data_IF_017540372536
#
_entry.id   IF_017540372536
#
_cell.length_a   1.000
_cell.length_b   1.000
_cell.length_c   1.000
_cell.angle_alpha   90.00
_cell.angle_beta   90.00
_cell.angle_gamma   90.00
#
_symmetry.space_group_name_H-M   'P 1'
#
loop_
_entity.id
_entity.type
_entity.pdbx_description
1 polymer ?
#
# COMPACT_ATOMS: atom_id res chain seq x y z
N UNK A 1 -48.41 -0.35 20.46
CA UNK A 1 -47.49 -0.96 21.94
C UNK A 1 -45.87 -0.67 21.44
N UNK A 2 -45.36 0.46 21.93
CA UNK A 2 -43.48 0.32 21.45
C UNK A 2 -43.17 -0.91 22.89
N UNK A 3 -42.41 -1.95 22.39
CA UNK A 3 -41.92 -2.25 23.55
C UNK A 3 -40.31 -1.75 23.59
N UNK A 4 -40.57 -1.23 24.58
CA UNK A 4 -38.66 -0.49 25.51
C UNK A 4 -38.00 -1.54 25.51
N UNK A 5 -37.51 -1.48 25.13
CA UNK A 5 -35.98 -2.70 24.82
C UNK A 5 -34.81 -2.26 25.96
N UNK A 6 -35.32 -2.81 27.34
CA UNK A 6 -34.35 -2.53 28.31
C UNK A 6 -33.05 -2.96 28.05
N UNK A 7 -31.82 -2.06 28.17
CA UNK A 7 -30.87 -1.89 27.86
C UNK A 7 -30.06 -2.86 29.27
N UNK A 8 -29.88 -3.95 28.96
CA UNK A 8 -29.22 -4.83 30.17
C UNK A 8 -27.73 -4.32 30.23
N UNK A 9 -27.57 -3.33 31.08
CA UNK A 9 -26.27 -3.00 31.52
C UNK A 9 -25.09 -3.59 32.75
N UNK A 10 -25.79 -4.91 32.38
CA UNK A 10 -24.56 -5.89 33.52
C UNK A 10 -23.82 -6.43 32.26
N UNK A 11 -23.54 -5.65 31.40
CA UNK A 11 -22.39 -6.79 30.40
C UNK A 11 -20.70 -6.54 31.14
N UNK A 12 -20.40 -7.26 31.51
CA UNK A 12 -18.88 -7.54 32.36
C UNK A 12 -18.15 -7.32 30.55
N UNK A 13 -16.57 -7.74 30.47
CA UNK A 13 -15.74 -7.49 29.93
C UNK A 13 -15.88 -8.50 28.61
N UNK A 14 -17.08 -9.47 28.52
CA UNK A 14 -17.22 -10.47 27.56
C UNK A 14 -17.86 -9.60 26.65
N UNK A 15 -18.42 -8.49 26.80
CA UNK A 15 -19.77 -8.00 26.11
C UNK A 15 -19.13 -6.72 25.35
N UNK A 16 -17.57 -6.59 25.52
CA UNK A 16 -16.78 -5.67 25.05
C UNK A 16 -16.20 -5.65 23.98
N UNK A 17 -15.82 -7.07 23.64
CA UNK A 17 -14.87 -7.64 22.31
C UNK A 17 -16.02 -8.47 21.86
N UNK A 18 -15.51 -8.15 20.14
CA UNK A 18 -16.35 -8.68 19.10
C UNK A 18 -15.16 -9.23 17.81
N UNK A 19 -15.04 -10.15 17.82
CA UNK A 19 -14.25 -11.04 16.60
C UNK A 19 -15.20 -10.55 15.29
N UNK A 20 -14.31 -10.14 14.28
CA UNK A 20 -14.58 -10.66 12.86
C UNK A 20 -13.51 -10.62 11.92
N UNK A 21 -13.56 -11.54 11.13
CA UNK A 21 -12.45 -11.81 10.24
C UNK A 21 -12.54 -11.60 8.70
N UNK A 22 -11.74 -10.66 8.32
CA UNK A 22 -11.45 -10.10 6.85
C UNK A 22 -11.77 -11.38 5.61
N UNK A 23 -11.27 -12.52 6.06
CA UNK A 23 -11.39 -13.77 4.85
C UNK A 23 -11.95 -14.82 5.95
N UNK A 24 -11.27 -15.23 6.65
CA UNK A 24 -11.80 -16.21 7.63
C UNK A 24 -10.26 -16.59 8.91
N UNK A 25 -10.32 -17.25 9.79
CA UNK A 25 -9.25 -17.26 11.13
C UNK A 25 -8.12 -18.06 10.39
N UNK A 26 -7.87 -19.16 9.52
CA UNK A 26 -7.00 -19.36 9.22
C UNK A 26 -6.31 -18.45 7.99
N UNK A 27 -6.75 -17.94 6.96
CA UNK A 27 -6.47 -16.82 6.05
C UNK A 27 -6.15 -15.24 6.59
N UNK A 28 -6.60 -14.80 8.16
CA UNK A 28 -6.24 -13.68 8.23
C UNK A 28 -5.15 -14.02 9.17
N UNK A 29 -4.78 -15.56 10.21
CA UNK A 29 -3.58 -15.33 10.87
C UNK A 29 -2.36 -15.36 9.98
N UNK A 30 -2.43 -16.51 8.74
CA UNK A 30 -1.68 -16.63 8.27
C UNK A 30 -1.20 -15.22 6.93
N UNK A 31 -1.93 -14.45 6.50
CA UNK A 31 -1.73 -13.47 5.70
C UNK A 31 -1.47 -11.91 6.24
N UNK A 32 -2.20 -11.82 7.32
CA UNK A 32 -2.53 -10.44 8.04
C UNK A 32 -1.70 -10.55 8.91
N UNK A 33 -1.62 -11.58 9.75
CA UNK A 33 -0.62 -11.78 11.31
C UNK A 33 0.71 -12.17 11.05
N UNK A 34 0.47 -13.42 10.48
CA UNK A 34 1.59 -13.92 10.36
C UNK A 34 2.60 -13.62 9.08
N UNK A 35 2.57 -12.87 8.23
CA UNK A 35 2.81 -12.90 7.13
C UNK A 35 4.18 -11.59 7.28
N UNK A 36 3.55 -10.63 8.12
CA UNK A 36 4.65 -9.37 8.85
C UNK A 36 5.79 -10.09 9.23
N UNK A 37 5.70 -10.98 10.33
CA UNK A 37 6.79 -11.65 10.72
C UNK A 37 7.94 -12.32 9.82
N UNK A 38 7.17 -12.87 8.71
CA UNK A 38 7.99 -13.82 7.30
C UNK A 38 8.74 -12.87 6.75
N UNK A 39 7.94 -11.78 6.25
CA UNK A 39 8.91 -10.57 5.53
C UNK A 39 9.83 -9.98 6.00
N UNK A 40 10.33 -9.73 7.38
CA UNK A 40 10.95 -9.45 8.02
C UNK A 40 12.14 -10.40 8.04
N UNK A 41 12.05 -11.38 8.56
CA UNK A 41 12.81 -13.02 8.12
C UNK A 41 13.38 -12.56 6.95
N UNK A 42 12.70 -12.15 5.30
CA UNK A 42 13.01 -12.43 4.30
C UNK A 42 13.91 -11.02 4.34
N UNK A 43 13.79 -10.31 4.78
CA UNK A 43 14.39 -8.91 4.50
C UNK A 43 15.76 -8.87 4.89
N UNK A 44 16.17 -9.31 6.17
CA UNK A 44 17.25 -9.48 6.96
C UNK A 44 18.15 -10.89 6.15
N UNK A 45 17.34 -12.10 5.83
CA UNK A 45 18.16 -12.83 5.15
C UNK A 45 18.55 -12.29 3.82
N UNK A 46 18.10 -11.61 3.28
CA UNK A 46 18.66 -10.50 1.95
C UNK A 46 19.43 -9.64 2.05
N UNK A 47 19.45 -9.06 3.36
CA UNK A 47 20.41 -8.25 4.00
C UNK A 47 21.79 -8.75 3.83
N UNK A 48 21.66 -10.16 4.45
CA UNK A 48 23.18 -11.17 4.77
C UNK A 48 23.29 -11.48 3.80
N UNK A 49 22.39 -12.28 2.50
CA UNK A 49 23.12 -13.02 1.92
C UNK A 49 22.87 -12.41 0.33
N UNK A 50 22.43 -11.58 0.20
CA UNK A 50 22.21 -11.06 -1.49
C UNK A 50 23.00 -9.55 -1.61
N UNK A 51 23.53 -9.70 -2.98
CA UNK A 51 24.03 -8.47 -3.18
C UNK A 51 22.75 -6.87 -3.22
N UNK A 52 23.54 -6.24 -3.37
CA UNK A 52 22.46 -5.11 -3.90
C UNK A 52 21.68 -5.21 -4.66
N UNK A 53 22.00 -5.40 -6.15
CA UNK A 53 21.27 -5.71 -7.15
C UNK A 53 20.69 -6.84 -7.33
N UNK A 54 20.97 -7.72 -6.90
CA UNK A 54 19.87 -9.42 -6.46
C UNK A 54 18.65 -8.89 -6.02
N UNK A 55 18.72 -7.71 -4.91
CA UNK A 55 17.35 -7.39 -3.47
C UNK A 55 16.97 -6.45 -4.71
N UNK A 56 17.41 -5.62 -5.39
CA UNK A 56 16.71 -4.64 -6.47
C UNK A 56 15.91 -5.46 -7.66
N UNK A 57 16.37 -6.46 -8.13
CA UNK A 57 15.18 -7.39 -9.25
C UNK A 57 14.27 -7.96 -8.78
N UNK A 58 14.55 -8.76 -7.11
CA UNK A 58 13.76 -9.66 -6.57
C UNK A 58 12.84 -8.33 -6.22
N UNK A 59 12.89 -7.41 -5.90
CA UNK A 59 11.77 -6.42 -5.32
C UNK A 59 10.67 -5.79 -6.28
N UNK A 60 11.49 -6.11 -7.73
CA UNK A 60 10.47 -5.89 -8.67
C UNK A 60 9.59 -7.19 -9.33
N UNK A 61 9.95 -8.09 -8.75
CA UNK A 61 9.22 -9.65 -8.70
C UNK A 61 8.16 -9.48 -7.95
N UNK A 62 8.49 -8.81 -7.08
CA UNK A 62 7.67 -8.54 -5.64
C UNK A 62 6.38 -7.97 -5.62
N UNK A 63 6.57 -6.62 -6.48
CA UNK A 63 5.82 -5.38 -6.51
C UNK A 63 4.96 -5.56 -7.44
N UNK A 64 5.52 -6.03 -8.79
CA UNK A 64 4.37 -5.51 -10.09
C UNK A 64 3.42 -6.90 -9.76
N UNK A 65 3.34 -8.28 -9.41
CA UNK A 65 2.00 -8.73 -9.23
C UNK A 65 1.01 -8.10 -8.37
N UNK A 66 1.47 -7.23 -7.58
CA UNK A 66 0.25 -7.07 -7.06
C UNK A 66 -0.93 -5.68 -7.63
N UNK A 67 0.25 -5.03 -8.27
CA UNK A 67 -0.77 -4.39 -9.67
C UNK A 67 -1.59 -5.10 -10.28
N UNK A 68 -1.04 -6.34 -10.99
CA UNK A 68 -2.04 -7.00 -11.45
C UNK A 68 -3.51 -7.79 -10.95
N UNK A 69 -3.19 -7.40 -9.74
CA UNK A 69 -4.42 -7.79 -8.97
C UNK A 69 -5.42 -6.67 -8.98
N UNK A 70 -4.95 -5.52 -8.74
CA UNK A 70 -5.85 -3.96 -9.29
C UNK A 70 -6.26 -4.38 -11.06
N UNK A 71 -5.74 -4.53 -11.87
CA UNK A 71 -5.66 -4.32 -12.68
C UNK A 71 -6.93 -5.47 -13.35
N UNK A 72 -6.66 -6.74 -12.81
CA UNK A 72 -8.01 -7.91 -12.60
C UNK A 72 -9.40 -7.00 -12.07
N UNK A 73 -9.05 -6.89 -11.12
CA UNK A 73 -10.37 -5.96 -10.54
C UNK A 73 -11.21 -4.68 -11.17
N UNK A 74 -10.50 -4.13 -11.79
CA UNK A 74 -10.64 -2.71 -12.38
C UNK A 74 -11.16 -2.81 -13.83
N UNK A 75 -10.47 -3.79 -14.29
CA UNK A 75 -10.83 -4.05 -16.08
C UNK A 75 -11.33 -5.10 -15.78
N UNK A 76 -11.44 -6.03 -15.15
CA UNK A 76 -12.07 -7.52 -15.22
C UNK A 76 -13.22 -7.52 -14.98
N UNK A 77 -13.75 -6.65 -14.07
CA UNK A 77 -15.25 -6.68 -13.03
C UNK A 77 -15.92 -5.70 -14.25
N UNK A 78 -17.40 -6.30 -14.18
CA UNK A 78 -18.47 -5.23 -14.95
C UNK A 78 -18.49 -4.28 -14.17
N UNK A 79 -19.01 -4.31 -12.96
CA UNK A 79 -19.62 -3.55 -11.54
C UNK A 79 -18.31 -1.81 -11.79
N UNK A 80 -17.20 -2.55 -11.46
CA UNK A 80 -15.85 -1.38 -11.56
C UNK A 80 -16.03 -0.72 -12.94
N UNK A 81 -16.12 -1.77 -13.79
CA UNK A 81 -15.62 -0.50 -15.57
C UNK A 81 -17.01 0.02 -15.41
N UNK A 82 -18.12 -0.48 -15.29
CA UNK A 82 -19.60 0.13 -16.12
C UNK A 82 -19.60 1.63 -15.11
N UNK A 83 -18.96 1.70 -13.67
CA UNK A 83 -19.28 2.58 -12.52
C UNK A 83 -17.88 3.89 -12.76
N UNK A 84 -16.85 3.43 -13.44
CA UNK A 84 -15.65 4.43 -13.52
C UNK A 84 -14.94 4.12 -14.73
N UNK A 85 -15.98 3.37 -15.73
CA UNK A 85 -15.10 3.65 -17.17
C UNK A 85 -14.24 4.96 -17.57
N UNK A 86 -14.77 5.96 -17.55
CA UNK A 86 -14.01 7.35 -17.75
C UNK A 86 -12.57 7.44 -17.00
N UNK A 87 -13.03 7.41 -15.50
CA UNK A 87 -12.16 7.50 -14.95
C UNK A 87 -10.95 6.96 -14.87
N UNK A 88 -11.29 6.02 -15.13
CA UNK A 88 -9.85 4.39 -15.79
C UNK A 88 -9.50 4.24 -17.11
N UNK A 89 -9.33 4.98 -17.95
CA UNK A 89 -9.40 5.33 -19.27
C UNK A 89 -8.44 6.64 -19.22
N UNK A 90 -9.20 7.80 -18.78
CA UNK A 90 -8.58 9.42 -18.49
C UNK A 90 -7.55 9.28 -17.61
N UNK A 91 -7.80 8.80 -16.11
CA UNK A 91 -6.73 8.88 -15.58
C UNK A 91 -5.13 8.30 -15.72
N UNK A 92 -5.43 6.99 -16.10
CA UNK A 92 -3.91 6.60 -16.58
C UNK A 92 -3.25 6.74 -17.20
N UNK A 93 -3.93 8.16 -18.43
CA UNK A 93 -3.18 8.64 -19.72
C UNK A 93 -2.73 10.36 -18.92
N UNK A 94 -3.41 10.82 -18.14
CA UNK A 94 -3.02 11.97 -17.42
C UNK A 94 -1.66 11.36 -17.04
N UNK A 95 -2.03 10.74 -15.78
CA UNK A 95 -0.72 9.75 -15.59
C UNK A 95 0.83 9.66 -16.55
N UNK A 96 0.47 9.16 -17.25
CA UNK A 96 1.40 8.65 -18.36
C UNK A 96 2.50 10.17 -18.89
N UNK A 97 0.87 10.83 -19.35
CA UNK A 97 1.72 11.93 -19.65
C UNK A 97 2.32 13.09 -18.21
N UNK A 98 1.81 13.05 -17.09
CA UNK A 98 2.57 13.79 -15.77
C UNK A 98 3.90 12.74 -15.54
N UNK A 99 3.92 12.00 -15.73
CA UNK A 99 5.44 11.34 -15.27
C UNK A 99 6.09 11.57 -16.69
N UNK A 100 6.08 10.95 -17.91
CA UNK A 100 6.60 11.23 -18.89
C UNK A 100 7.50 13.22 -18.75
N UNK A 101 6.42 13.65 -18.72
CA UNK A 101 6.65 15.23 -18.86
C UNK A 101 7.47 16.04 -17.48
N UNK A 102 6.84 15.18 -16.55
CA UNK A 102 7.40 15.49 -14.85
C UNK A 102 8.78 15.03 -15.02
N UNK A 103 9.55 13.65 -15.79
CA UNK A 103 11.09 13.40 -15.16
C UNK A 103 11.49 14.42 -16.13
N UNK A 104 10.69 14.74 -17.43
CA UNK A 104 11.49 15.29 -18.38
C UNK A 104 11.99 17.01 -18.19
N UNK A 105 11.22 17.29 -17.26
CA UNK A 105 11.38 18.90 -16.84
C UNK A 105 11.35 19.31 -15.26
N UNK A 106 10.49 18.23 -14.32
CA UNK A 106 10.59 18.09 -13.00
C UNK A 106 10.96 17.38 -12.25
N UNK A 107 11.67 16.40 -11.98
CA UNK A 107 12.14 15.05 -11.85
C UNK A 107 11.92 15.31 -10.63
N UNK A 108 12.82 16.02 -10.04
CA UNK A 108 12.48 15.97 -7.94
C UNK A 108 11.35 16.03 -7.86
N UNK A 109 10.23 16.83 -8.13
CA UNK A 109 9.05 17.12 -8.25
C UNK A 109 7.98 15.65 -8.15
N UNK A 110 8.43 15.02 -9.72
CA UNK A 110 7.83 13.86 -9.24
C UNK A 110 8.31 12.81 -8.74
N UNK A 111 9.32 12.44 -8.17
CA UNK A 111 10.09 11.94 -7.35
C UNK A 111 8.85 12.18 -5.84
N UNK A 112 9.02 13.10 -5.65
CA UNK A 112 8.12 13.83 -4.11
C UNK A 112 7.06 13.69 -4.36
N UNK A 113 5.98 13.78 -5.29
CA UNK A 113 4.84 13.14 -5.53
C UNK A 113 4.61 11.68 -5.61
N UNK A 114 5.70 10.99 -6.08
CA UNK A 114 5.04 9.33 -6.31
C UNK A 114 5.62 9.16 -4.73
N UNK A 115 6.94 9.61 -4.02
CA UNK A 115 6.65 9.19 -2.70
C UNK A 115 6.28 9.44 -1.99
N UNK A 116 5.20 10.45 -1.83
CA UNK A 116 4.01 10.95 -0.92
C UNK A 116 3.00 9.97 -1.28
N UNK A 117 2.83 9.81 -2.31
CA UNK A 117 1.50 9.18 -2.77
C UNK A 117 1.85 7.46 -2.25
N UNK A 118 2.65 6.98 -2.78
CA UNK A 118 3.00 5.64 -2.60
C UNK A 118 3.27 5.84 -0.56
N UNK A 119 3.72 6.35 0.08
CA UNK A 119 3.72 6.02 1.76
C UNK A 119 2.31 6.34 1.88
N UNK A 120 1.36 7.48 1.66
CA UNK A 120 -0.02 7.31 1.48
C UNK A 120 -1.08 6.28 0.97
N UNK A 121 -0.87 5.77 0.15
CA UNK A 121 -1.57 4.57 -0.10
C UNK A 121 -0.87 3.44 0.46
N UNK A 122 -0.23 3.27 1.27
CA UNK A 122 0.42 2.33 2.18
C UNK A 122 -0.50 2.59 3.60
N UNK A 123 -0.46 3.16 3.73
CA UNK A 123 -1.55 4.07 5.16
C UNK A 123 -2.76 3.71 4.77
N UNK A 124 -3.26 3.70 3.83
CA UNK A 124 -4.81 4.20 3.34
C UNK A 124 -4.95 2.47 3.42
N UNK A 125 -4.07 1.36 2.51
CA UNK A 125 -4.54 -0.05 2.84
C UNK A 125 -4.68 -0.42 3.75
N UNK A 126 -4.13 -0.05 4.66
CA UNK A 126 -4.03 -0.46 6.29
C UNK A 126 -5.03 -0.08 7.28
N UNK A 127 -4.99 0.97 6.55
CA UNK A 127 -6.51 1.48 7.04
C UNK A 127 -7.60 1.16 6.90
N UNK A 128 -7.93 0.41 5.37
CA UNK A 128 -8.93 -0.03 4.65
C UNK A 128 -9.12 -1.28 5.22
N UNK A 129 -8.19 -2.41 6.12
CA UNK A 129 -7.90 -3.50 6.03
C UNK A 129 -8.77 -3.30 7.66
N UNK A 130 -7.86 -2.38 8.48
CA UNK A 130 -8.70 -2.00 9.87
C UNK A 130 -10.32 -1.80 10.12
N UNK A 131 -10.79 -0.88 9.04
CA UNK A 131 -12.16 -0.73 8.51
C UNK A 131 -12.89 -1.89 8.37
N UNK A 132 -12.30 -3.01 7.56
CA UNK A 132 -12.58 -3.90 7.10
C UNK A 132 -13.65 -5.22 8.42
N UNK A 133 -12.02 -5.16 9.48
CA UNK A 133 -11.92 -6.06 10.69
C UNK A 133 -13.34 -5.25 11.21
N UNK A 134 -12.88 -4.00 12.22
CA UNK A 134 -14.38 -3.44 12.18
C UNK A 134 -15.70 -3.43 11.89
N UNK A 135 -15.86 -3.61 10.70
CA UNK A 135 -17.32 -3.80 9.75
C UNK A 135 -17.62 -5.33 9.65
N UNK A 136 -16.92 -6.18 10.08
CA UNK A 136 -17.29 -7.59 10.44
C UNK A 136 -17.29 -7.81 11.64
N UNK A 137 -16.68 -7.25 12.28
CA UNK A 137 -17.30 -7.23 13.70
C UNK A 137 -18.05 -6.28 14.02
N UNK A 138 -19.07 -5.63 13.80
CA UNK A 138 -20.19 -4.64 13.91
C UNK A 138 -19.03 -3.62 14.93
N UNK A 139 -17.99 -3.30 14.68
CA UNK A 139 -17.05 -2.74 15.87
C UNK A 139 -17.09 -0.99 15.69
N UNK A 140 -16.80 -0.22 16.74
CA UNK A 140 -16.33 0.99 17.17
C UNK A 140 -17.76 2.04 16.40
N UNK A 141 -16.83 3.27 16.94
CA UNK A 141 -18.43 3.86 17.12
C UNK A 141 -18.11 4.51 15.35
N UNK A 142 -18.94 5.31 14.68
CA UNK A 142 -19.01 6.16 13.89
C UNK A 142 -17.50 7.64 13.75
N UNK A 143 -17.38 7.67 14.73
CA UNK A 143 -16.24 8.46 15.20
C UNK A 143 -14.67 7.60 14.57
N UNK A 144 -15.12 6.47 15.17
CA UNK A 144 -13.55 5.38 15.07
C UNK A 144 -12.74 5.81 13.89
N UNK A 145 -13.28 5.43 12.94
CA UNK A 145 -12.79 5.81 11.45
C UNK A 145 -11.54 6.88 11.55
N UNK A 146 -12.16 8.29 12.18
CA UNK A 146 -11.16 9.05 12.14
C UNK A 146 -10.02 9.10 12.94
N UNK A 147 -10.38 8.22 14.01
CA UNK A 147 -9.09 7.71 14.90
C UNK A 147 -8.43 6.90 14.66
N UNK A 148 -8.68 5.79 13.65
CA UNK A 148 -8.01 5.04 13.06
C UNK A 148 -6.96 5.71 12.25
N UNK A 149 -7.90 6.35 10.99
CA UNK A 149 -6.77 7.16 10.17
C UNK A 149 -6.15 7.98 10.94
N UNK A 150 -5.82 9.24 11.68
CA UNK A 150 -5.00 9.34 12.41
C UNK A 150 -4.07 8.65 13.45
N UNK A 151 -4.62 7.74 13.90
CA UNK A 151 -3.36 6.61 14.60
C UNK A 151 -2.64 6.33 13.42
N UNK A 152 -3.01 6.03 11.92
CA UNK A 152 -1.99 5.24 11.37
C UNK A 152 -1.06 6.46 10.72
N UNK A 153 -1.80 7.22 10.22
CA UNK A 153 -0.98 8.93 10.22
C UNK A 153 0.17 8.99 11.57
N UNK A 154 -0.23 9.39 12.08
CA UNK A 154 0.83 9.35 13.39
C UNK A 154 2.14 8.30 13.43
N UNK A 155 1.98 6.95 13.75
CA UNK A 155 2.29 6.05 13.67
C UNK A 155 3.37 6.17 12.31
N UNK A 156 3.71 5.93 11.04
CA UNK A 156 3.70 5.65 10.25
C UNK A 156 4.77 7.29 9.94
N UNK A 157 3.92 8.39 10.31
CA UNK A 157 4.88 9.90 10.13
C UNK A 157 6.03 9.76 11.28
N UNK A 158 5.60 9.38 12.74
CA UNK A 158 7.07 8.90 13.69
C UNK A 158 7.76 8.04 13.35
N UNK A 159 7.73 6.51 12.65
CA UNK A 159 8.51 6.00 11.63
C UNK A 159 8.96 6.57 10.34
N UNK A 160 8.30 7.78 9.65
CA UNK A 160 8.97 7.76 8.73
C UNK A 160 10.07 9.14 9.16
N UNK A 161 9.43 10.02 10.38
CA UNK A 161 10.82 10.65 10.54
C UNK A 161 11.71 9.87 11.61
N UNK A 162 11.61 8.97 12.29
CA UNK A 162 13.12 8.80 13.64
C UNK A 162 13.61 7.00 13.09
N UNK A 163 12.76 6.61 11.59
CA UNK A 163 13.41 5.59 11.31
C UNK A 163 15.09 5.71 10.46
N UNK A 164 16.35 4.85 10.81
CA UNK A 164 17.15 5.93 10.58
C UNK A 164 17.18 5.51 9.23
N UNK A 165 16.95 4.38 8.43
CA UNK A 165 16.96 4.49 6.68
C UNK A 165 15.75 5.57 5.96
N UNK A 166 14.71 5.91 6.45
CA UNK A 166 14.09 7.15 6.21
C UNK A 166 15.00 8.45 6.92
N UNK A 167 15.11 8.92 7.89
CA UNK A 167 15.43 9.82 8.05
C UNK A 167 17.26 10.36 7.70
N UNK A 168 17.83 9.53 7.12
CA UNK A 168 19.06 9.77 6.06
C UNK A 168 17.92 10.05 4.39
N UNK A 169 17.45 9.73 4.48
CA UNK A 169 16.93 10.15 3.06
C UNK A 169 16.07 11.28 3.31
N UNK A 170 15.30 11.40 4.08
CA UNK A 170 14.70 12.53 3.84
C UNK A 170 15.68 14.01 4.10
N UNK A 171 16.62 13.34 5.06
CA UNK A 171 18.01 15.10 5.38
C UNK A 171 18.23 14.74 4.16
N UNK A 172 18.76 13.78 3.34
CA UNK A 172 19.74 14.09 2.01
C UNK A 172 18.79 14.85 0.74
N UNK A 173 17.19 14.64 0.90
CA UNK A 173 16.56 15.13 -0.34
C UNK A 173 16.63 16.42 0.77
N UNK A 174 16.23 17.01 1.33
CA UNK A 174 16.26 18.71 1.84
C UNK A 174 17.80 18.94 1.97
N UNK A 175 18.85 18.37 1.94
CA UNK A 175 20.12 19.11 1.42
C UNK A 175 19.90 18.99 0.32
N UNK A 176 19.79 18.29 -1.09
CA UNK A 176 20.29 18.74 -2.18
C UNK A 176 19.24 19.78 -3.13
N UNK A 177 17.64 20.04 -2.18
CA UNK A 177 16.71 20.89 -2.81
C UNK A 177 17.33 22.21 -1.86
N UNK A 178 18.87 22.18 -1.34
CA UNK A 178 19.10 23.68 -0.85
C UNK A 178 18.42 23.88 0.59
N UNK A 179 17.65 23.21 0.74
CA UNK A 179 16.53 23.78 2.06
C UNK A 179 17.62 23.78 3.17
N UNK A 180 17.90 25.40 3.77
CA UNK A 180 18.91 25.25 5.21
C UNK A 180 18.17 24.50 6.48
N UNK A 181 18.63 23.15 6.72
CA UNK A 181 18.35 22.72 7.60
C UNK A 181 19.75 22.58 8.86
N UNK A 182 19.04 23.20 10.16
CA UNK A 182 20.46 22.63 11.27
C UNK A 182 20.16 21.61 11.87
N UNK A 183 21.08 21.04 12.35
CA UNK A 183 21.08 20.00 13.58
C UNK A 183 20.24 20.40 14.64
N UNK A 184 20.03 21.48 14.83
CA UNK A 184 18.73 21.94 15.99
C UNK A 184 17.54 21.71 15.44
N UNK A 185 16.68 21.72 14.58
CA UNK A 185 15.24 22.10 13.43
C UNK A 185 15.72 20.56 13.55
N UNK A 186 16.13 19.63 13.01
CA UNK A 186 16.39 18.51 12.65
C UNK A 186 15.92 17.59 13.95
N UNK A 187 16.34 18.37 15.56
CA UNK A 187 16.72 17.12 16.64
C UNK A 187 15.37 17.98 17.15
N UNK A 188 14.59 19.55 16.86
CA UNK A 188 13.08 19.91 17.22
C UNK A 188 12.11 19.08 16.59
N UNK A 189 12.47 18.57 15.27
CA UNK A 189 11.53 18.05 14.54
C UNK A 189 11.32 16.40 15.14
N UNK A 190 12.63 15.87 15.27
CA UNK A 190 12.43 14.69 15.92
C UNK A 190 11.75 14.30 17.44
N UNK A 191 12.20 15.40 18.36
CA UNK A 191 11.46 15.64 19.88
C UNK A 191 10.02 15.72 19.62
N UNK A 192 9.42 16.60 18.61
CA UNK A 192 7.99 17.00 18.43
C UNK A 192 7.50 15.64 18.14
N UNK A 193 8.03 15.03 17.43
CA UNK A 193 7.61 13.63 16.31
C UNK A 193 6.77 12.50 17.88
N UNK A 194 8.03 12.86 18.57
CA UNK A 194 7.80 11.96 20.21
C UNK A 194 6.82 12.39 20.86
N UNK A 195 6.27 13.75 20.85
CA UNK A 195 5.47 14.49 21.49
C UNK A 195 3.70 14.34 21.17
N UNK A 196 4.00 14.20 19.78
CA UNK A 196 2.59 14.15 18.41
C UNK A 196 2.37 12.45 18.94
N UNK A 197 3.04 11.58 18.39
CA UNK A 197 3.32 10.17 18.88
C UNK A 197 2.50 9.61 20.60
N UNK A 198 3.04 10.42 21.80
CA UNK A 198 2.53 9.90 23.04
C UNK A 198 1.57 10.67 23.31
N UNK A 199 1.62 11.97 23.02
CA UNK A 199 0.32 12.89 22.82
C UNK A 199 -1.23 12.03 22.19
N UNK A 200 -0.80 11.41 21.00
CA UNK A 200 -1.47 10.49 20.52
C UNK A 200 -2.44 9.60 20.79
N UNK A 201 -1.12 8.88 21.49
CA UNK A 201 -1.40 7.18 22.24
C UNK A 201 -2.82 7.64 23.19
N UNK A 202 -2.74 8.54 23.89
CA UNK A 202 -3.24 8.84 25.01
C UNK A 202 -4.85 9.70 24.41
N UNK A 203 -5.19 10.11 23.41
CA UNK A 203 -6.43 10.39 23.14
C UNK A 203 -6.59 9.41 22.10
N UNK A 204 -5.94 8.00 21.51
CA UNK A 204 -7.01 7.44 21.08
C UNK A 204 -7.05 6.40 22.27
N UNK A 205 -6.51 5.95 23.36
CA UNK A 205 -6.88 5.24 24.52
C UNK A 205 -8.11 6.05 24.86
N UNK A 206 -7.98 6.80 25.33
CA UNK A 206 -9.29 8.03 25.55
C UNK A 206 -10.31 7.48 24.32
N UNK A 207 -10.31 7.50 23.44
CA UNK A 207 -11.03 6.94 22.59
C UNK A 207 -12.12 5.69 22.45
N UNK A 208 -10.90 4.66 22.73
CA UNK A 208 -11.21 3.64 23.21
C UNK A 208 -11.99 3.57 24.23
N UNK A 209 -11.73 4.17 25.12
CA UNK A 209 -12.51 4.03 26.92
C UNK A 209 -14.04 4.45 26.28
N UNK A 210 -14.12 5.72 25.75
CA UNK A 210 -15.11 6.33 25.34
C UNK A 210 -15.98 5.37 24.43
N UNK A 211 -15.64 4.45 23.38
CA UNK A 211 -16.22 3.36 22.83
C UNK A 211 -16.79 2.82 23.84
N UNK A 212 -16.39 2.19 24.34
CA UNK A 212 -16.91 0.95 25.57
C UNK A 212 -18.13 1.60 26.08
N UNK A 213 -17.74 2.85 26.67
CA UNK A 213 -18.85 3.76 27.76
C UNK A 213 -20.16 3.91 27.47
N UNK A 214 -19.84 4.38 25.36
CA UNK A 214 -21.34 4.30 24.58
C UNK A 214 -21.66 3.43 24.35
N UNK A 215 -21.55 1.82 24.69
CA UNK A 215 -21.60 0.47 24.70
C UNK A 215 -21.34 -0.18 22.88
N UNK A 216 -20.33 0.68 22.24
CA UNK A 216 -19.51 0.04 21.53
C UNK A 216 -18.48 -0.62 21.71
N UNK A 217 -17.82 -2.11 20.46
CA UNK A 217 -17.59 -3.57 20.70
C UNK A 217 -16.49 -2.84 20.14
N UNK A 218 -14.86 -3.26 20.72
CA UNK A 218 -13.85 -3.58 19.90
C UNK A 218 -13.59 -4.98 19.37
N UNK A 219 -12.91 -4.95 18.08
CA UNK A 219 -12.32 -6.25 17.80
C UNK A 219 -10.95 -5.96 17.47
N UNK A 220 -10.46 -6.84 18.39
CA UNK A 220 -8.90 -7.18 19.17
C UNK A 220 -7.82 -7.60 18.00
N UNK A 221 -9.00 -8.69 16.82
CA UNK A 221 -7.87 -8.66 15.88
C UNK A 221 -7.26 -7.49 14.77
N UNK A 222 -8.80 -6.56 14.95
CA UNK A 222 -7.66 -5.03 14.06
C UNK A 222 -6.62 -4.95 14.49
N UNK A 223 -6.86 -4.80 16.07
CA UNK A 223 -5.32 -4.32 16.37
C UNK A 223 -3.82 -5.10 16.56
N UNK A 224 -4.25 -6.80 16.61
CA UNK A 224 -3.39 -7.92 16.09
C UNK A 224 -2.70 -7.25 15.27
N UNK A 225 -3.38 -7.12 13.99
CA UNK A 225 -3.62 -7.08 12.73
C UNK A 225 -2.56 -5.45 12.64
N UNK A 226 -3.20 -4.31 13.29
CA UNK A 226 -2.16 -3.23 13.20
C UNK A 226 -0.19 -3.34 13.57
N UNK A 227 -0.74 -4.02 14.93
CA UNK A 227 0.59 -4.22 15.55
C UNK A 227 1.79 -5.32 14.74
N UNK A 228 0.78 -6.26 14.27
CA UNK A 228 2.06 -6.75 13.38
C UNK A 228 2.73 -6.18 11.91
N UNK A 229 1.85 -5.43 11.50
CA UNK A 229 2.14 -4.82 10.44
C UNK A 229 2.65 -3.36 10.86
N UNK A 230 2.83 -2.60 11.86
CA UNK A 230 3.63 -1.23 12.49
C UNK A 230 5.51 -2.21 12.81
N UNK A 231 4.87 -3.38 13.53
CA UNK A 231 6.12 -4.48 13.74
C UNK A 231 7.16 -4.35 13.11
N UNK A 232 6.31 -4.97 11.96
CA UNK A 232 7.54 -4.92 10.47
C UNK A 232 8.05 -3.56 10.21
N UNK A 233 7.02 -2.73 9.92
CA UNK A 233 7.56 -1.35 9.69
C UNK A 233 8.62 -0.94 10.11
N UNK A 234 8.51 -0.58 11.40
CA UNK A 234 9.41 -0.69 12.34
C UNK A 234 10.92 -0.91 12.47
N UNK A 235 10.44 -2.53 12.66
CA UNK A 235 11.73 -3.28 12.75
C UNK A 235 12.85 -3.21 12.04
N UNK A 236 12.01 -3.51 10.42
CA UNK A 236 13.03 -3.52 9.21
C UNK A 236 13.35 -1.77 9.15
N UNK A 237 13.03 -0.82 9.47
CA UNK A 237 13.13 0.49 9.11
C UNK A 237 14.13 1.08 10.20
N UNK A 238 14.27 0.53 11.58
CA UNK A 238 15.37 0.26 12.69
C UNK A 238 16.80 -0.38 12.05
N UNK A 239 16.47 -1.76 11.78
CA UNK A 239 17.40 -3.15 11.99
C UNK A 239 18.10 -3.12 10.26
N UNK A 240 18.02 -2.30 9.12
CA UNK A 240 18.34 -2.72 7.51
C UNK A 240 19.04 -1.52 7.84
N UNK A 241 20.09 -1.77 6.54
CA UNK A 241 20.74 -0.80 6.13
C UNK A 241 20.36 -0.26 4.99
N UNK A 242 19.68 -0.18 4.34
CA UNK A 242 19.06 0.33 2.86
C UNK A 242 17.16 0.08 3.28
N UNK A 243 16.75 1.83 2.37
CA UNK A 243 15.75 2.08 2.07
C UNK A 243 14.79 0.75 1.10
N UNK A 244 15.92 0.16 0.04
CA UNK A 244 15.61 -1.13 -0.63
C UNK A 244 14.99 -2.37 -0.08
N UNK A 245 15.79 -2.71 1.72
CA UNK A 245 15.35 -3.80 1.91
C UNK A 245 14.02 -3.61 2.72
N UNK A 246 13.91 -2.15 3.45
CA UNK A 246 12.72 -2.12 3.99
C UNK A 246 11.52 -2.26 2.88
N UNK A 247 11.80 -1.44 1.85
CA UNK A 247 10.49 -1.94 0.53
C UNK A 247 10.12 -2.90 -0.01
N UNK A 248 11.52 -4.00 0.54
CA UNK A 248 11.08 -5.52 0.00
C UNK A 248 10.10 -6.21 1.32
N UNK A 249 10.45 -6.04 2.22
CA UNK A 249 9.53 -6.48 3.68
C UNK A 249 7.91 -5.76 3.24
N UNK A 250 8.06 -4.34 3.05
CA UNK A 250 6.54 -3.74 2.88
C UNK A 250 5.89 -4.14 1.71
N UNK A 251 6.30 -4.41 0.94
CA UNK A 251 6.02 -4.95 -0.48
C UNK A 251 5.62 -6.40 -0.54
N UNK A 252 6.38 -7.32 -0.04
CA UNK A 252 5.87 -8.09 0.66
C UNK A 252 4.55 -8.46 1.41
N UNK A 253 4.45 -7.98 2.66
CA UNK A 253 3.23 -7.35 3.08
C UNK A 253 2.27 -6.83 2.72
N UNK A 254 2.43 -5.77 1.77
CA UNK A 254 1.44 -5.08 1.78
C UNK A 254 0.50 -5.74 -0.12
N UNK A 255 1.68 -6.05 -0.79
CA UNK A 255 1.16 -6.73 -1.69
C UNK A 255 0.78 -8.31 -2.05
N UNK A 256 1.38 -9.26 -1.08
CA UNK A 256 0.35 -10.60 -0.86
C UNK A 256 -0.90 -10.22 -0.35
N UNK A 257 -1.40 -9.63 0.75
CA UNK A 257 -2.06 -9.07 1.69
C UNK A 257 -3.20 -8.63 0.87
N UNK A 258 -3.06 -7.80 -0.53
CA UNK A 258 -3.76 -7.37 -1.37
C UNK A 258 -4.30 -8.17 -2.75
N UNK A 259 -2.71 -9.35 -2.75
CA UNK A 259 -3.25 -10.10 -3.93
C UNK A 259 -4.58 -11.25 -3.75
N UNK A 260 -4.16 -11.67 -2.42
CA UNK A 260 -5.14 -12.67 -1.38
C UNK A 260 -6.62 -11.80 -0.87
N UNK A 261 -6.83 -10.63 -0.42
CA UNK A 261 -7.69 -10.01 -0.54
C UNK A 261 -8.60 -9.93 -1.64
N UNK A 262 -8.03 -9.10 -2.77
CA UNK A 262 -8.90 -9.23 -4.07
C UNK A 262 -9.08 -10.41 -4.83
N UNK A 263 -8.37 -11.44 -4.43
CA UNK A 263 -8.75 -13.00 -5.30
C UNK A 263 -10.00 -13.04 -4.46
N UNK A 264 -10.30 -13.40 -2.73
CA UNK A 264 -11.28 -13.95 -2.15
C UNK A 264 -12.20 -13.04 -2.58
N UNK A 265 -12.04 -11.89 -2.72
CA UNK A 265 -13.74 -10.61 -3.21
C UNK A 265 -14.10 -10.87 -4.10
N UNK A 266 -13.06 -11.13 -5.16
CA UNK A 266 -13.48 -11.52 -6.99
C UNK A 266 -14.33 -13.36 -6.59
N UNK A 267 -13.94 -14.13 -5.76
CA UNK A 267 -14.61 -15.18 -5.62
C UNK A 267 -15.85 -14.71 -5.13
N UNK A 268 -16.23 -14.38 -4.37
CA UNK A 268 -17.20 -14.16 -3.37
C UNK A 268 -18.18 -13.71 -4.13
N UNK A 269 -17.77 -12.48 -5.05
CA UNK A 269 -18.63 -12.22 -6.11
C UNK A 269 -19.26 -13.16 -7.15
N UNK A 270 -17.86 -13.52 -7.16
CA UNK A 270 -17.83 -14.91 -8.55
C UNK A 270 -19.71 -16.29 -7.93
N UNK A 271 -19.44 -16.23 -6.50
CA UNK A 271 -20.37 -17.20 -5.89
C UNK A 271 -21.91 -16.76 -6.03
N UNK A 272 -21.88 -15.37 -6.31
CA UNK A 272 -23.05 -14.69 -6.28
C UNK A 272 -23.59 -14.09 -7.87
N UNK A 273 -22.82 -14.82 -8.44
CA UNK A 273 -22.93 -15.09 -9.86
C UNK A 273 -22.83 -13.55 -10.75
N UNK A 274 -22.24 -12.45 -10.17
CA UNK A 274 -22.12 -11.49 -10.21
C UNK A 274 -20.24 -11.21 -11.34
N UNK A 275 -19.43 -12.36 -11.70
CA UNK A 275 -18.51 -12.30 -12.47
C UNK A 275 -18.72 -12.30 -13.97
N UNK A 276 -17.68 -11.45 -14.58
CA UNK A 276 -18.22 -11.35 -16.14
C UNK A 276 -18.01 -12.69 -16.47
N UNK A 277 -18.63 -13.73 -17.73
CA UNK A 277 -18.14 -14.65 -18.00
C UNK A 277 -16.69 -14.28 -19.16
N UNK A 278 -16.22 -15.69 -19.17
CA UNK A 278 -14.89 -15.61 -20.21
C UNK A 278 -13.50 -15.68 -19.59
N UNK A 279 -12.34 -15.42 -20.00
CA UNK A 279 -11.02 -15.75 -18.83
C UNK A 279 -10.65 -14.99 -17.46
N UNK A 280 -11.75 -13.81 -16.88
CA UNK A 280 -11.58 -13.68 -15.91
C UNK A 280 -12.37 -14.75 -14.80
N UNK A 281 -13.37 -15.15 -15.45
CA UNK A 281 -14.49 -16.61 -14.60
C UNK A 281 -13.31 -17.48 -14.49
N UNK A 282 -12.41 -17.89 -15.00
CA UNK A 282 -11.51 -18.65 -14.87
C UNK A 282 -10.33 -18.88 -13.75
N UNK A 283 -9.75 -17.58 -13.38
CA UNK A 283 -9.24 -16.67 -12.71
C UNK A 283 -9.54 -17.17 -11.08
N UNK A 284 -11.24 -17.05 -10.91
CA UNK A 284 -12.03 -17.38 -9.81
C UNK A 284 -12.90 -18.42 -9.66
N UNK A 285 -13.29 -18.73 -8.55
CA UNK A 285 -13.91 -20.18 -8.49
C UNK A 285 -12.98 -21.59 -7.97
N UNK A 286 -13.00 -22.66 -7.65
CA UNK A 286 -12.37 -23.26 -7.10
C UNK A 286 -11.44 -23.72 -8.35
N UNK A 287 -10.25 -23.56 -8.04
CA UNK A 287 -9.00 -24.01 -8.59
C UNK A 287 -8.70 -22.67 -9.49
N UNK A 288 -9.13 -21.53 -9.80
CA UNK A 288 -8.84 -20.41 -10.07
C UNK A 288 -7.86 -19.67 -9.54
N UNK A 289 -7.63 -19.69 -8.34
CA UNK A 289 -6.21 -19.50 -7.61
C UNK A 289 -5.24 -19.38 -8.37
N UNK A 290 -4.64 -20.51 -9.12
CA UNK A 290 -3.60 -20.69 -9.78
C UNK A 290 -3.45 -20.03 -11.09
N UNK A 291 -4.49 -19.94 -11.79
CA UNK A 291 -4.35 -19.25 -13.13
C UNK A 291 -4.29 -17.53 -12.56
N UNK A 292 -5.07 -17.16 -11.50
CA UNK A 292 -4.93 -16.11 -11.24
C UNK A 292 -3.65 -15.21 -10.63
N UNK A 293 -2.64 -16.30 -9.86
CA UNK A 293 -0.94 -16.10 -9.65
C UNK A 293 -0.31 -16.56 -10.76
N UNK A 294 -0.59 -17.17 -11.68
CA UNK A 294 0.34 -17.26 -13.07
C UNK A 294 -0.24 -16.30 -13.94
N UNK A 295 -1.19 -15.43 -13.90
CA UNK A 295 -1.30 -14.23 -14.29
C UNK A 295 -0.77 -12.94 -14.02
N UNK A 296 -0.23 -12.94 -12.77
CA UNK A 296 0.73 -11.86 -12.17
C UNK A 296 1.90 -12.32 -12.56
N UNK A 297 2.15 -13.41 -12.35
CA UNK A 297 3.67 -13.94 -12.66
C UNK A 297 4.45 -13.37 -14.21
N UNK A 298 3.41 -14.11 -14.95
CA UNK A 298 3.48 -13.85 -16.28
C UNK A 298 3.49 -12.22 -16.80
N UNK A 299 2.39 -11.06 -15.56
CA UNK A 299 2.48 -9.84 -15.89
C UNK A 299 3.84 -9.18 -15.60
N UNK A 300 4.38 -9.70 -14.49
CA UNK A 300 5.27 -9.08 -13.94
C UNK A 300 6.72 -9.61 -14.93
N UNK A 301 6.38 -10.79 -15.51
CA UNK A 301 7.53 -10.83 -16.96
C UNK A 301 7.44 -9.74 -17.61
N UNK A 302 6.19 -9.83 -17.97
CA UNK A 302 5.83 -9.00 -19.39
C UNK A 302 6.14 -7.47 -19.00
N UNK A 303 6.46 -6.83 -17.94
CA UNK A 303 6.68 -5.96 -17.27
C UNK A 303 8.08 -5.67 -17.09
N UNK A 304 8.73 -6.47 -16.91
CA UNK A 304 10.33 -6.72 -16.87
C UNK A 304 11.25 -6.49 -18.09
N UNK A 305 9.93 -7.11 -19.57
CA UNK A 305 10.48 -7.08 -20.74
C UNK A 305 10.31 -5.96 -21.19
N UNK A 306 9.14 -4.80 -20.49
CA UNK A 306 9.18 -3.58 -21.13
C UNK A 306 10.11 -2.85 -20.52
N UNK A 307 10.51 -2.53 -19.48
CA UNK A 307 11.43 -2.17 -18.93
C UNK A 307 13.11 -2.33 -18.70
N UNK A 308 13.34 -3.78 -19.75
CA UNK A 308 14.39 -3.70 -19.90
C UNK A 308 14.98 -3.56 -21.07
N UNK A 309 16.46 -2.92 -21.47
CA UNK A 309 17.10 -2.97 -22.89
C UNK A 309 16.59 -4.10 -23.80
N UNK A 310 16.00 -5.05 -24.14
CA UNK A 310 16.15 -5.79 -25.59
C UNK A 310 14.62 -5.49 -26.03
N UNK A 311 13.71 -4.26 -25.08
CA UNK A 311 12.76 -4.12 -25.73
C UNK A 311 12.52 -2.39 -26.29
N UNK A 312 14.32 -1.63 -26.75
CA UNK A 312 14.13 -0.16 -26.48
C UNK A 312 14.24 -0.59 -27.90
N UNK A 313 14.57 -1.71 -29.01
CA UNK A 313 14.80 -1.77 -30.27
C UNK A 313 13.76 -1.20 -30.91
N UNK A 314 12.38 -1.91 -30.45
CA UNK A 314 11.31 -1.91 -30.71
C UNK A 314 10.43 -0.79 -30.64
N UNK A 315 11.00 0.39 -30.36
CA UNK A 315 10.37 1.41 -30.33
C UNK A 315 9.51 2.26 -29.33
N UNK A 316 9.64 1.52 -28.38
CA UNK A 316 9.35 1.99 -26.82
C UNK A 316 9.33 3.64 -26.72
N UNK A 317 10.57 3.61 -27.41
CA UNK A 317 11.15 5.07 -26.94
C UNK A 317 10.50 6.22 -27.20
N UNK A 318 9.25 5.96 -27.61
CA UNK A 318 7.98 6.93 -28.41
C UNK A 318 8.06 7.90 -26.40
N UNK A 319 8.41 8.41 -26.16
CA UNK A 319 9.16 9.10 -25.17
C UNK A 319 10.85 9.37 -25.42
N UNK A 320 11.54 9.70 -26.35
CA UNK A 320 12.98 10.19 -26.16
C UNK A 320 13.82 11.44 -25.41
N UNK A 321 14.23 10.68 -24.17
CA UNK A 321 15.06 11.28 -23.36
C UNK A 321 16.09 11.70 -23.33
N UNK A 322 16.37 11.08 -24.67
CA UNK A 322 18.53 11.55 -24.84
C UNK A 322 18.44 12.57 -26.42
N UNK A 323 19.29 13.69 -26.24
CA UNK A 323 20.18 14.06 -25.19
C UNK A 323 19.75 14.83 -23.82
N UNK A 324 20.15 14.39 -22.55
CA UNK A 324 19.65 14.47 -21.82
C UNK A 324 20.46 15.68 -20.35
N UNK A 325 20.17 16.52 -20.43
CA UNK A 325 21.46 17.40 -19.62
C UNK A 325 21.93 16.13 -18.36
N UNK A 326 22.53 17.14 -17.81
CA UNK A 326 23.08 16.25 -16.35
C UNK A 326 21.74 16.15 -15.45
N UNK A 327 21.13 15.36 -14.76
CA UNK A 327 20.64 15.76 -13.53
C UNK A 327 21.56 15.05 -11.81
N UNK A 328 21.72 16.27 -11.54
CA UNK A 328 23.24 16.33 -10.45
C UNK A 328 22.30 15.26 -9.10
N UNK A 329 21.07 16.09 -8.97
CA UNK A 329 20.22 15.90 -7.91
C UNK A 329 19.59 14.40 -7.78
N UNK A 330 20.06 13.65 -9.36
CA UNK A 330 19.89 12.13 -9.51
C UNK A 330 21.04 11.38 -8.97
N UNK A 331 22.05 11.91 -9.05
CA UNK A 331 23.49 11.49 -9.49
C UNK A 331 23.61 11.02 -11.17
N UNK A 332 22.75 11.62 -11.92
CA UNK A 332 22.84 11.00 -13.38
C UNK A 332 23.59 12.35 -13.84
N UNK A 333 24.90 11.90 -14.42
CA UNK A 333 25.89 12.77 -15.51
C UNK A 333 25.21 12.85 -16.51
N UNK A 334 25.49 13.26 -17.83
CA UNK A 334 24.70 13.59 -18.98
C UNK A 334 24.00 12.28 -19.67
N UNK A 335 22.95 12.18 -19.60
CA UNK A 335 22.29 11.18 -20.03
C UNK A 335 23.26 10.34 -21.59
N UNK A 336 23.74 9.64 -21.40
CA UNK A 336 23.84 8.39 -22.65
C UNK A 336 22.72 7.56 -23.34
N UNK A 337 22.75 6.66 -24.05
CA UNK A 337 21.81 5.86 -23.99
C UNK A 337 21.08 5.47 -23.24
N UNK A 338 22.35 4.80 -22.31
CA UNK A 338 21.71 3.85 -21.23
C UNK A 338 21.13 4.47 -20.38
N UNK A 339 21.32 5.81 -20.09
CA UNK A 339 20.53 6.60 -18.86
C UNK A 339 19.31 6.96 -19.12
N UNK A 340 18.94 7.40 -20.52
CA UNK A 340 17.65 7.14 -21.45
C UNK A 340 17.03 6.59 -21.09
N UNK A 341 17.95 5.36 -21.36
CA UNK A 341 16.75 3.88 -21.19
C UNK A 341 15.98 4.11 -19.53
N UNK A 342 17.50 4.01 -19.16
CA UNK A 342 16.55 3.96 -17.02
C UNK A 342 15.82 5.10 -16.90
N UNK A 343 15.42 6.21 -17.48
CA UNK A 343 14.36 7.10 -17.36
C UNK A 343 13.24 6.83 -17.95
N UNK A 344 13.26 5.86 -19.08
CA UNK A 344 12.31 5.32 -19.26
C UNK A 344 11.65 4.23 -18.72
N UNK A 345 12.51 3.36 -17.79
CA UNK A 345 12.09 2.37 -17.14
C UNK A 345 11.73 3.13 -15.60
N UNK A 346 12.19 4.17 -15.22
CA UNK A 346 11.41 4.77 -14.12
C UNK A 346 10.24 4.74 -14.60
N UNK A 347 9.51 5.76 -15.49
CA UNK A 347 8.55 6.30 -16.20
C UNK A 347 7.84 5.60 -16.33
N UNK A 348 8.15 3.96 -16.50
CA UNK A 348 7.09 3.01 -16.35
C UNK A 348 6.51 2.49 -15.20
N UNK A 349 7.64 1.91 -14.48
CA UNK A 349 7.01 2.14 -13.00
C UNK A 349 6.74 3.12 -12.18
N UNK A 350 6.67 4.30 -12.37
CA UNK A 350 5.92 5.31 -11.71
C UNK A 350 4.81 5.62 -12.06
N UNK A 351 4.61 5.37 -13.44
CA UNK A 351 3.15 5.27 -14.54
C UNK A 351 1.80 4.31 -14.03
N UNK A 352 2.78 3.02 -13.66
CA UNK A 352 1.91 2.15 -13.19
C UNK A 352 1.68 2.12 -11.74
N UNK A 353 2.65 2.36 -10.51
CA UNK A 353 1.85 2.68 -9.33
C UNK A 353 1.43 3.58 -8.90
N UNK A 354 1.28 4.57 -10.10
CA UNK A 354 0.07 6.19 -9.63
C UNK A 354 -0.82 5.99 -9.84
N UNK A 355 -0.94 4.87 -11.36
CA UNK A 355 -2.25 4.87 -12.12
C UNK A 355 -3.04 3.63 -11.19
N UNK A 356 -1.98 2.40 -10.25
CA UNK A 356 -2.81 1.12 -9.43
C UNK A 356 -3.31 2.17 -7.90
N UNK A 357 -2.49 3.09 -7.44
CA UNK A 357 -2.90 3.95 -6.22
C UNK A 357 -4.59 4.95 -6.80
N UNK A 358 -4.22 5.39 -7.84
CA UNK A 358 -5.23 6.00 -7.99
C UNK A 358 -6.88 5.31 -8.08
N UNK A 359 -6.83 4.35 -9.19
CA UNK A 359 -7.45 3.35 -9.16
C UNK A 359 -8.02 2.83 -8.22
N UNK A 360 -7.16 2.40 -7.06
CA UNK A 360 -7.72 1.66 -5.62
C UNK A 360 -8.36 2.59 -5.00
N UNK A 361 -7.82 4.00 -5.17
CA UNK A 361 -9.03 5.17 -4.63
C UNK A 361 -9.95 5.24 -4.92
N UNK A 362 -10.60 4.70 -6.02
CA UNK A 362 -12.20 4.58 -6.50
C UNK A 362 -12.62 3.58 -6.04
N UNK A 363 -12.06 2.14 -6.24
CA UNK A 363 -12.66 0.98 -6.16
C UNK A 363 -12.40 0.68 -4.87
N UNK A 364 -11.89 0.59 -4.11
CA UNK A 364 -11.67 0.29 -2.45
C UNK A 364 -12.30 0.80 -1.27
N UNK A 365 -13.87 1.48 -1.48
CA UNK A 365 -14.32 2.56 -0.52
C UNK A 365 -15.18 1.28 0.41
N UNK A 366 -14.57 1.39 1.80
CA UNK A 366 -15.53 0.49 2.85
C UNK A 366 -17.05 0.76 2.84
N UNK A 367 -17.17 2.14 2.81
CA UNK A 367 -18.16 2.70 2.86
C UNK A 367 -19.31 2.94 1.68
N UNK A 368 -19.14 2.30 0.75
CA UNK A 368 -19.83 1.71 -0.59
C UNK A 368 -19.99 0.62 -0.53
N UNK A 369 -22.04 0.14 -0.78
CA UNK A 369 -22.63 -0.86 -0.59
C UNK A 369 -22.58 -1.53 -1.23
N UNK A 370 -21.58 -1.33 -2.56
CA UNK A 370 -21.26 -2.01 -3.62
C UNK A 370 -19.96 -2.79 -2.68
N UNK A 371 -18.98 -2.35 -2.37
CA UNK A 371 -17.85 -3.12 -2.11
C UNK A 371 -18.76 -3.77 -0.47
N UNK A 372 -18.97 -3.49 0.14
CA UNK A 372 -19.56 -4.39 1.44
C UNK A 372 -20.49 -5.43 0.84
N UNK A 373 -21.20 -5.58 -0.32
CA UNK A 373 -21.25 -6.84 -0.91
C UNK A 373 -20.49 -7.93 -0.97
N UNK A 374 -19.41 -7.52 -1.23
CA UNK A 374 -18.42 -8.23 -1.52
C UNK A 374 -17.16 -9.20 -0.41
N UNK A 375 -17.67 -8.04 0.72
CA UNK A 375 -17.08 -8.43 1.76
C UNK A 375 -17.74 -9.15 2.86
#
# INVERSE_FOLDING_TARGET
>A
MAETATIDRGGGLTGTFRTGWILNPKADLLWFMTLPFLAVGVALGFQEWLPYVAVASISLWITIPHHYANWVRAYGMPDVWSRFRSQMIIGPLVIISFTALGLKWAPISVLLLVTAWDHQHSIMQQHGFGRIYDFKARAGLASTRKYDLALHVVLYGFMFLNAPVFRFLWIRELHRMHVPITVGFIQGLLNFSWIVLIGYLFVYAWHLWNTVQEGGQINPLKYAFIGASYFLWYYVGWHTHSILLWAVAHRIMHGVQYIMYVWVYMDRLNERGEATPGLWSRMVGAGGLKWYLLGGVAYALLFQLIINRPLDEFGFGVVNFAPYPAIPEFGISALDESGAFALFGQMMIYTFGLSHYYIDSLIWKVSDTKVQEGL
#
